data_IF_246984398088
#
_entry.id   IF_246984398088
#
_cell.length_a   1.000
_cell.length_b   1.000
_cell.length_c   1.000
_cell.angle_alpha   90.00
_cell.angle_beta   90.00
_cell.angle_gamma   90.00
#
_symmetry.space_group_name_H-M   'P 1'
#
loop_
_entity.id
_entity.type
_entity.pdbx_description
1 polymer ?
#
# COMPACT_ATOMS: atom_id res chain seq x y z
N UNK A 1 1.73 -20.65 5.38
CA UNK A 1 1.55 -19.69 4.43
C UNK A 1 2.22 -18.51 4.52
N UNK A 2 3.06 -18.22 4.20
CA UNK A 2 4.29 -17.95 2.81
C UNK A 2 5.12 -16.98 2.80
N UNK A 3 6.38 -17.21 3.72
CA UNK A 3 7.13 -15.71 3.60
C UNK A 3 7.02 -15.11 2.43
N UNK A 4 6.88 -13.62 2.98
CA UNK A 4 6.82 -12.55 1.51
C UNK A 4 7.73 -12.59 1.53
N UNK A 5 9.33 -12.96 1.22
CA UNK A 5 10.59 -12.45 0.88
C UNK A 5 10.24 -12.28 -0.50
N UNK A 6 9.86 -10.65 -0.77
CA UNK A 6 10.25 -10.44 -2.16
C UNK A 6 11.64 -10.71 -2.76
N UNK A 7 11.37 -12.17 -3.95
CA UNK A 7 12.42 -12.52 -4.61
C UNK A 7 13.25 -10.90 -5.05
N UNK A 8 14.25 -11.29 -4.60
CA UNK A 8 15.76 -10.50 -5.01
C UNK A 8 16.29 -10.99 -6.51
N UNK A 9 15.44 -10.16 -7.31
CA UNK A 9 15.51 -11.13 -8.80
C UNK A 9 16.00 -9.60 -9.14
N UNK A 10 17.44 -9.95 -9.31
CA UNK A 10 18.70 -8.86 -9.55
C UNK A 10 19.15 -9.10 -10.89
N UNK A 11 18.92 -8.28 -12.40
CA UNK A 11 18.19 -7.33 -12.43
C UNK A 11 16.40 -7.21 -12.54
N UNK A 12 15.86 -6.35 -11.19
CA UNK A 12 14.81 -6.40 -12.06
C UNK A 12 13.61 -6.34 -13.02
N UNK A 13 13.13 -8.12 -12.83
CA UNK A 13 12.18 -7.96 -14.23
C UNK A 13 11.80 -6.77 -15.14
N UNK A 14 12.08 -6.37 -16.48
CA UNK A 14 11.80 -5.06 -16.91
C UNK A 14 10.83 -5.58 -17.69
N UNK A 15 9.41 -5.82 -16.76
CA UNK A 15 7.96 -6.25 -17.58
C UNK A 15 7.32 -4.53 -18.08
N UNK A 16 7.80 -4.60 -19.20
CA UNK A 16 7.16 -2.89 -19.46
C UNK A 16 5.76 -2.85 -18.92
N UNK A 17 5.14 -1.23 -18.33
CA UNK A 17 4.09 -1.36 -17.76
C UNK A 17 3.21 -1.07 -19.09
N UNK A 18 2.90 -0.80 -20.30
CA UNK A 18 2.54 -0.84 -21.61
C UNK A 18 2.16 -2.59 -21.71
N UNK A 19 2.63 -3.46 -21.58
CA UNK A 19 2.27 -4.45 -21.52
C UNK A 19 1.67 -5.33 -20.20
N UNK A 20 1.20 -4.91 -19.18
CA UNK A 20 1.08 -5.33 -17.88
C UNK A 20 -0.56 -4.19 -17.87
N UNK A 21 -0.48 -3.45 -18.34
CA UNK A 21 -1.65 -2.30 -17.62
C UNK A 21 -3.14 -2.86 -18.51
N UNK A 22 -3.02 -3.22 -20.22
CA UNK A 22 -3.84 -3.93 -20.47
C UNK A 22 -4.33 -5.15 -19.95
N UNK A 23 -3.84 -6.14 -19.75
CA UNK A 23 -4.09 -7.44 -18.80
C UNK A 23 -4.60 -7.05 -17.10
N UNK A 24 -4.13 -5.89 -16.52
CA UNK A 24 -4.83 -5.56 -15.40
C UNK A 24 -6.01 -4.73 -15.68
N UNK A 25 -6.12 -3.94 -16.73
CA UNK A 25 -7.41 -3.30 -17.13
C UNK A 25 -8.56 -4.21 -17.25
N UNK A 26 -8.36 -5.95 -17.82
CA UNK A 26 -9.28 -6.25 -18.33
C UNK A 26 -9.23 -7.18 -16.93
N UNK A 27 -8.52 -7.20 -16.05
CA UNK A 27 -9.10 -8.33 -15.07
C UNK A 27 -9.97 -6.93 -13.98
N UNK A 28 -9.83 -5.52 -14.05
CA UNK A 28 -10.42 -4.89 -13.18
C UNK A 28 -11.48 -4.59 -13.72
N UNK A 29 -11.96 -4.59 -14.99
CA UNK A 29 -13.16 -4.37 -15.60
C UNK A 29 -13.74 -5.56 -15.93
N UNK A 30 -13.55 -6.21 -14.75
CA UNK A 30 -14.67 -7.91 -15.87
C UNK A 30 -15.67 -7.72 -14.15
N UNK A 31 -16.93 -8.26 -14.52
CA UNK A 31 -17.87 -8.15 -13.68
C UNK A 31 -17.60 -9.21 -12.91
N UNK A 32 -17.68 -9.29 -11.25
CA UNK A 32 -17.79 -9.93 -10.21
C UNK A 32 -16.13 -10.05 -10.02
N UNK A 33 -15.02 -9.22 -10.53
CA UNK A 33 -14.02 -9.14 -9.91
C UNK A 33 -13.39 -9.06 -8.49
N UNK A 34 -12.71 -9.88 -8.31
CA UNK A 34 -12.63 -9.88 -6.52
C UNK A 34 -10.79 -9.60 -6.04
N UNK A 35 -10.21 -8.83 -7.14
CA UNK A 35 -9.25 -8.65 -6.92
C UNK A 35 -9.10 -7.16 -5.59
N UNK A 36 -8.95 -7.67 -4.47
CA UNK A 36 -8.92 -6.54 -3.57
C UNK A 36 -7.61 -5.86 -3.19
N UNK A 37 -6.66 -6.26 -3.67
CA UNK A 37 -5.20 -5.31 -3.41
C UNK A 37 -4.78 -5.67 -4.27
N UNK A 38 -3.65 -5.09 -4.99
CA UNK A 38 -2.51 -4.92 -5.78
C UNK A 38 -1.11 -4.16 -5.25
N UNK A 39 -0.26 -4.35 -5.51
CA UNK A 39 0.80 -3.62 -5.40
C UNK A 39 1.98 -3.46 -6.90
N UNK A 40 1.83 -2.21 -6.85
CA UNK A 40 2.85 -1.58 -8.15
C UNK A 40 4.33 -1.98 -7.65
N UNK A 41 5.21 -2.05 -9.18
CA UNK A 41 6.67 -2.01 -8.96
C UNK A 41 6.85 -0.84 -8.55
N UNK A 42 8.18 -0.42 -7.89
CA UNK A 42 8.73 0.77 -7.79
C UNK A 42 8.91 1.86 -8.51
N UNK A 43 9.17 0.97 -9.56
CA UNK A 43 9.92 1.54 -11.52
C UNK A 43 8.63 2.55 -12.24
N UNK A 44 7.57 1.98 -11.73
CA UNK A 44 6.36 2.60 -12.11
C UNK A 44 5.66 3.72 -10.95
N UNK A 45 6.14 3.73 -10.04
CA UNK A 45 5.61 4.54 -9.23
C UNK A 45 6.63 5.76 -9.07
N UNK A 46 7.76 5.92 -9.82
CA UNK A 46 8.84 6.58 -9.46
C UNK A 46 8.51 7.93 -10.75
N UNK A 47 8.45 9.18 -10.46
CA UNK A 47 8.30 10.14 -11.90
C UNK A 47 9.67 10.09 -12.77
N UNK A 48 9.70 10.30 -14.05
CA UNK A 48 8.04 11.08 -14.39
C UNK A 48 7.28 9.30 -14.91
N UNK A 49 5.89 9.96 -14.26
CA UNK A 49 5.18 8.31 -14.16
C UNK A 49 4.70 8.52 -15.64
N UNK A 50 4.88 7.22 -15.92
CA UNK A 50 4.39 6.35 -17.32
C UNK A 50 2.47 7.14 -17.62
N UNK A 51 2.62 7.54 -18.52
CA UNK A 51 1.49 8.24 -19.19
C UNK A 51 0.11 7.49 -19.17
N UNK A 52 -0.40 6.00 -19.08
CA UNK A 52 -1.09 5.05 -19.35
C UNK A 52 -1.25 4.81 -17.49
N UNK A 53 -0.28 5.00 -16.79
CA UNK A 53 -0.52 4.02 -15.62
C UNK A 53 -1.51 5.05 -14.49
N UNK A 54 -1.45 6.83 -14.65
CA UNK A 54 -2.67 7.15 -14.24
C UNK A 54 -4.20 7.34 -14.50
N UNK A 55 -4.72 6.79 -15.88
CA UNK A 55 -5.87 6.20 -16.39
C UNK A 55 -6.14 5.10 -15.63
N UNK A 56 -4.81 4.22 -15.44
CA UNK A 56 -5.52 2.61 -14.91
C UNK A 56 -5.49 2.91 -13.57
N UNK A 57 -4.83 3.40 -12.83
CA UNK A 57 -4.73 4.25 -11.29
C UNK A 57 -6.46 4.53 -11.10
N UNK A 58 -6.58 5.84 -11.80
CA UNK A 58 -7.58 6.29 -11.25
C UNK A 58 -9.25 5.19 -11.60
N UNK A 59 -8.85 3.98 -12.64
CA UNK A 59 -9.91 3.09 -12.90
C UNK A 59 -10.06 1.80 -11.89
N UNK A 60 -8.43 1.65 -11.33
CA UNK A 60 -8.68 1.22 -10.19
C UNK A 60 -9.22 1.39 -8.91
N UNK A 61 -8.93 2.66 -8.65
CA UNK A 61 -9.48 3.04 -8.00
C UNK A 61 -11.14 3.31 -7.56
N UNK A 62 -11.88 3.39 -8.93
CA UNK A 62 -13.17 3.72 -9.19
C UNK A 62 -13.73 2.36 -8.41
N UNK A 63 -13.00 1.18 -9.12
CA UNK A 63 -13.33 -0.11 -8.65
C UNK A 63 -13.29 -0.48 -7.32
N UNK A 64 -12.40 0.00 -6.67
CA UNK A 64 -12.26 -0.47 -4.91
C UNK A 64 -13.62 0.61 -4.14
N UNK A 65 -13.44 1.51 -4.82
CA UNK A 65 -14.83 2.51 -4.59
C UNK A 65 -16.32 1.85 -4.62
N UNK A 66 -16.67 1.41 -5.68
CA UNK A 66 -17.98 0.94 -6.11
C UNK A 66 -17.90 -0.80 -5.98
N UNK A 67 -17.45 -1.20 -4.83
CA UNK A 67 -17.61 -2.81 -3.90
C UNK A 67 -18.53 -2.26 -3.21
N UNK A 68 -18.96 -3.39 -2.16
CA UNK A 68 -19.57 -3.19 -1.54
C UNK A 68 -18.48 -2.56 -0.16
N UNK A 69 -19.87 -2.19 1.13
CA UNK A 69 -18.72 -1.15 2.12
C UNK A 69 -17.71 -1.89 2.67
N UNK A 70 -17.11 -1.12 2.48
CA UNK A 70 -16.00 -1.24 3.49
C UNK A 70 -15.65 -0.66 4.75
N UNK A 71 -15.77 -1.67 5.84
CA UNK A 71 -15.53 -1.01 7.15
C UNK A 71 -14.21 -1.04 7.94
N UNK A 72 -13.70 -0.60 8.59
CA UNK A 72 -12.82 -0.54 9.40
C UNK A 72 -13.04 -1.69 10.34
N UNK A 73 -11.88 -2.58 10.80
CA UNK A 73 -12.16 -3.78 11.69
C UNK A 73 -12.41 -3.21 13.24
N UNK A 74 -11.27 -2.11 13.13
CA UNK A 74 -11.30 -1.38 14.66
C UNK A 74 -12.03 -0.72 15.24
N UNK A 75 -13.06 -0.04 14.49
CA UNK A 75 -13.98 1.30 14.87
C UNK A 75 -15.33 1.13 14.28
N UNK A 76 -15.49 0.01 13.01
CA UNK A 76 -16.81 -0.07 12.34
C UNK A 76 -17.10 1.04 11.39
N UNK A 77 -16.59 2.30 11.32
CA UNK A 77 -16.55 3.25 10.58
C UNK A 77 -16.31 2.46 8.97
N UNK A 78 -17.22 3.68 8.32
CA UNK A 78 -16.92 3.67 6.81
C UNK A 78 -15.60 4.22 5.72
N UNK A 79 -15.13 3.60 5.20
CA UNK A 79 -13.95 3.57 4.34
C UNK A 79 -14.60 3.78 2.86
N UNK A 80 -13.11 4.58 2.56
CA UNK A 80 -12.98 5.88 3.02
C UNK A 80 -13.69 6.79 3.97
N UNK A 81 -13.50 7.71 4.96
CA UNK A 81 -13.60 8.35 5.38
C UNK A 81 -14.43 9.89 4.74
N UNK A 82 -15.68 10.16 5.16
CA UNK A 82 -15.80 11.01 4.27
C UNK A 82 -14.80 12.49 3.76
N UNK A 83 -13.81 12.30 4.61
CA UNK A 83 -12.71 13.72 4.83
C UNK A 83 -11.58 13.27 4.13
N UNK A 84 -11.65 11.78 3.74
CA UNK A 84 -10.48 11.33 3.74
C UNK A 84 -9.81 10.99 2.26
N UNK A 85 -8.46 10.68 1.87
CA UNK A 85 -7.66 10.39 0.41
C UNK A 85 -8.80 9.09 0.20
N UNK A 86 -8.74 9.40 -1.39
CA UNK A 86 -8.91 7.75 -2.21
C UNK A 86 -8.23 6.51 -2.05
N UNK A 87 -9.15 5.54 -2.12
CA UNK A 87 -8.69 4.32 -1.84
C UNK A 87 -6.62 4.09 -2.56
N UNK A 88 -6.68 5.03 -3.29
CA UNK A 88 -5.53 5.08 -3.98
C UNK A 88 -4.59 6.58 -4.17
N UNK A 89 -3.30 6.52 -3.60
CA UNK A 89 -2.76 7.96 -3.38
C UNK A 89 -2.54 8.36 -4.96
N UNK A 90 -3.03 9.33 -5.21
CA UNK A 90 -3.25 9.95 -6.36
C UNK A 90 -2.10 10.62 -6.64
N UNK A 91 -1.56 11.65 -5.40
CA UNK A 91 -0.72 12.61 -5.26
C UNK A 91 0.95 12.15 -5.30
N UNK A 92 1.51 13.08 -5.70
CA UNK A 92 2.84 13.01 -5.83
C UNK A 92 3.81 13.00 -4.92
N UNK A 93 4.47 12.04 -4.39
CA UNK A 93 5.40 11.45 -3.21
C UNK A 93 5.44 10.26 -3.06
N UNK A 94 5.95 9.85 -1.50
CA UNK A 94 6.26 8.69 -1.09
C UNK A 94 5.27 7.49 -1.20
N UNK A 95 3.88 7.87 -1.04
CA UNK A 95 2.38 7.18 -0.91
C UNK A 95 2.21 6.78 -2.34
N UNK A 96 2.61 7.73 -3.33
CA UNK A 96 2.00 7.57 -4.42
C UNK A 96 1.38 6.16 -5.32
N UNK A 97 0.54 5.78 -5.76
CA UNK A 97 0.23 4.28 -6.26
C UNK A 97 0.11 3.68 -5.14
N UNK A 98 0.28 3.99 -3.80
CA UNK A 98 -0.40 2.77 -2.81
C UNK A 98 -1.78 2.94 -2.36
N UNK A 99 -1.93 1.59 -2.22
CA UNK A 99 -3.87 1.11 -1.80
C UNK A 99 -3.99 1.60 -0.25
N UNK A 100 -4.35 3.01 0.47
CA UNK A 100 -4.43 3.24 1.32
C UNK A 100 -5.79 2.26 2.58
N UNK A 101 -5.39 2.32 3.57
CA UNK A 101 -6.72 1.65 4.59
C UNK A 101 -6.74 0.47 4.89
N UNK A 102 -5.82 -0.82 3.88
CA UNK A 102 -5.73 -1.83 3.87
C UNK A 102 -4.59 -2.62 4.35
N UNK A 103 -4.28 -3.48 5.46
CA UNK A 103 -3.15 -4.37 5.25
C UNK A 103 -2.80 -5.45 4.47
N UNK A 104 -2.02 -4.77 3.66
CA UNK A 104 -0.91 -5.68 2.21
C UNK A 104 -0.86 -7.16 2.82
N UNK A 105 -1.03 -7.56 3.87
CA UNK A 105 -0.96 -9.49 4.17
C UNK A 105 -2.25 -10.05 4.52
N UNK A 106 -3.15 -9.31 5.73
CA UNK A 106 -4.32 -9.80 5.58
C UNK A 106 -5.60 -9.61 5.19
N UNK A 107 -5.11 -8.39 3.81
CA UNK A 107 -6.09 -7.72 3.21
C UNK A 107 -7.55 -7.11 4.34
N UNK A 108 -7.37 -6.78 5.34
CA UNK A 108 -8.50 -6.00 6.21
C UNK A 108 -8.39 -5.01 6.20
N UNK A 109 -9.39 -4.11 6.80
CA UNK A 109 -9.57 -2.41 6.52
C UNK A 109 -9.30 -1.64 7.61
N UNK A 110 -8.71 -0.90 7.52
CA UNK A 110 -8.29 0.10 9.13
C UNK A 110 -8.36 1.75 8.95
N UNK A 111 -9.26 2.36 9.43
CA UNK A 111 -8.87 3.55 9.48
C UNK A 111 -7.63 3.91 10.20
N UNK A 112 -7.36 4.95 9.69
CA UNK A 112 -5.99 5.81 9.99
C UNK A 112 -5.80 6.33 11.15
N UNK A 113 -7.10 6.55 11.81
CA UNK A 113 -7.29 6.99 13.05
C UNK A 113 -7.64 6.56 14.23
N UNK A 114 -7.50 4.87 14.21
CA UNK A 114 -7.50 3.70 14.53
C UNK A 114 -6.99 3.77 15.13
N UNK A 115 -5.96 3.93 17.00
CA UNK A 115 -5.48 3.61 17.65
C UNK A 115 -5.20 2.34 18.06
N UNK A 116 -4.08 1.31 18.69
CA UNK A 116 -4.81 -0.11 19.24
C UNK A 116 -3.94 0.05 20.67
N UNK A 117 -3.33 1.20 20.65
CA UNK A 117 -2.67 1.14 22.38
C UNK A 117 -1.76 1.97 22.36
N UNK A 118 -2.01 3.61 23.03
CA UNK A 118 -1.13 4.13 23.35
C UNK A 118 0.18 5.26 22.08
N UNK A 119 -0.97 5.88 21.05
CA UNK A 119 -0.51 6.08 20.38
C UNK A 119 0.42 5.51 19.25
N UNK A 120 -0.42 3.94 18.99
CA UNK A 120 -0.05 3.03 18.10
C UNK A 120 -1.30 2.89 16.66
N UNK A 121 -1.04 3.13 16.02
CA UNK A 121 -1.64 3.43 14.99
C UNK A 121 -2.08 1.72 14.56
N UNK A 122 -3.46 1.85 14.12
CA UNK A 122 -3.79 0.22 14.00
C UNK A 122 -3.02 -0.23 12.34
N UNK A 123 -3.09 0.83 11.37
CA UNK A 123 -2.14 0.61 10.25
C UNK A 123 -1.24 0.92 10.03
N UNK A 124 -0.11 0.70 9.59
CA UNK A 124 1.44 1.56 9.48
C UNK A 124 1.98 1.88 8.10
N UNK A 125 2.37 2.41 7.70
CA UNK A 125 3.14 2.71 6.25
C UNK A 125 4.41 2.07 6.73
N UNK A 126 5.14 1.30 5.67
CA UNK A 126 6.32 0.77 5.75
C UNK A 126 7.36 1.78 4.73
N UNK A 127 7.95 3.14 5.40
CA UNK A 127 9.07 3.07 3.93
C UNK A 127 10.16 2.66 3.54
N UNK A 128 10.52 1.59 3.69
CA UNK A 128 11.34 0.80 2.80
C UNK A 128 10.49 -0.03 1.70
N UNK A 129 9.60 -0.96 2.41
CA UNK A 129 8.93 -1.58 0.97
C UNK A 129 7.54 -1.04 0.40
N UNK A 130 7.15 0.28 1.10
CA UNK A 130 6.06 1.37 0.35
C UNK A 130 4.42 0.28 0.40
N UNK A 131 4.30 -0.25 1.29
CA UNK A 131 3.22 -0.96 1.66
C UNK A 131 2.90 -0.55 3.10
N UNK A 132 1.20 -0.65 3.48
CA UNK A 132 0.67 -0.55 4.86
C UNK A 132 0.93 -1.97 5.28
N UNK A 133 0.54 -2.53 6.77
CA UNK A 133 0.84 -3.59 7.60
C UNK A 133 -0.17 -3.47 8.63
N UNK A 134 -1.46 -3.74 8.83
CA UNK A 134 -1.58 -3.87 10.42
C UNK A 134 -0.61 -4.23 11.57
N UNK A 135 -0.63 -3.57 12.99
CA UNK A 135 -0.03 -4.48 13.90
C UNK A 135 -0.02 -5.67 14.46
N UNK A 136 -1.29 -6.63 13.37
CA UNK A 136 -1.50 -8.03 13.80
C UNK A 136 -0.28 -8.41 13.32
N UNK A 137 -0.19 -8.15 12.11
CA UNK A 137 -0.15 -8.88 11.15
C UNK A 137 1.89 -8.67 10.89
N UNK A 138 2.22 -7.45 11.03
CA UNK A 138 3.98 -7.15 11.03
C UNK A 138 4.20 -6.45 12.80
N UNK A 139 4.83 -6.68 12.64
CA UNK A 139 5.61 -6.01 13.71
C UNK A 139 6.54 -4.38 13.14
N UNK A 140 6.32 -3.49 13.59
CA UNK A 140 6.88 -1.82 12.86
C UNK A 140 7.97 -1.31 13.76
N UNK A 141 8.95 -0.81 13.39
CA UNK A 141 9.65 -0.63 13.91
C UNK A 141 9.57 1.46 13.95
N UNK A 142 9.33 1.95 14.60
CA UNK A 142 9.65 3.76 14.44
C UNK A 142 11.13 4.00 14.81
N UNK A 143 11.17 5.44 13.83
CA UNK A 143 12.60 5.49 13.91
C UNK A 143 12.37 6.74 15.02
N UNK A 144 13.06 6.91 16.58
CA UNK A 144 13.26 8.18 17.04
C UNK A 144 13.22 9.23 16.65
N UNK A 145 14.25 9.49 15.39
CA UNK A 145 14.22 10.71 14.95
C UNK A 145 13.35 11.19 13.81
N UNK A 146 13.02 10.63 12.67
CA UNK A 146 12.29 11.02 11.90
C UNK A 146 10.94 10.94 11.80
N UNK A 147 10.23 10.16 12.85
CA UNK A 147 9.09 9.31 13.62
C UNK A 147 8.61 8.09 12.06
N UNK A 148 9.83 7.93 10.63
CA UNK A 148 9.25 7.05 9.85
C UNK A 148 9.31 5.47 10.11
N UNK A 149 8.44 4.80 9.99
CA UNK A 149 8.04 3.24 9.93
C UNK A 149 8.14 2.33 9.28
N UNK A 150 9.23 1.69 9.82
CA UNK A 150 9.56 0.50 8.70
C UNK A 150 9.34 -1.14 9.61
N UNK A 151 8.44 -1.78 8.76
CA UNK A 151 8.29 -3.25 9.11
C UNK A 151 9.40 -3.83 9.80
N UNK A 152 9.65 -4.76 10.60
CA UNK A 152 10.46 -5.89 10.77
C UNK A 152 11.34 -6.45 9.95
N UNK A 153 10.73 -6.74 8.87
CA UNK A 153 11.49 -7.73 8.08
C UNK A 153 12.45 -6.64 6.95
N UNK A 154 11.59 -5.81 6.44
CA UNK A 154 12.87 -4.67 6.13
C UNK A 154 13.39 -4.13 7.02
N UNK A 155 13.95 -3.91 8.38
CA UNK A 155 14.98 -3.51 9.32
C UNK A 155 15.66 -4.71 10.23
N UNK A 156 15.69 -5.93 9.35
CA UNK A 156 16.33 -7.35 9.87
C UNK A 156 17.69 -6.90 9.73
N UNK A 157 18.13 -5.62 8.39
CA UNK A 157 19.64 -5.53 7.87
C UNK A 157 20.13 -4.33 7.79
N UNK A 158 19.09 -2.85 8.49
CA UNK A 158 19.42 -1.68 8.25
C UNK A 158 18.90 -0.84 9.24
N UNK A 159 19.88 0.55 9.57
CA UNK A 159 19.71 1.49 10.41
C UNK A 159 18.25 2.32 9.03
N UNK A 160 17.70 3.27 10.43
CA UNK A 160 16.78 4.21 9.64
C UNK A 160 17.11 4.92 8.06
N UNK A 161 16.21 4.73 7.29
CA UNK A 161 16.42 4.53 5.87
C UNK A 161 16.56 6.02 5.65
N UNK A 162 16.41 7.26 5.77
CA UNK A 162 15.94 8.06 5.57
C UNK A 162 17.39 8.72 6.94
N UNK A 163 17.66 8.37 7.98
CA UNK A 163 18.95 9.22 9.10
C UNK A 163 19.70 8.76 8.86
N UNK A 164 19.62 7.24 8.67
CA UNK A 164 20.94 6.29 8.91
C UNK A 164 21.43 6.26 10.25
N UNK A 165 20.81 6.38 11.27
CA UNK A 165 20.93 6.43 12.78
C UNK A 165 19.80 5.32 13.28
N UNK A 166 20.23 4.55 14.29
CA UNK A 166 19.81 3.79 15.18
C UNK A 166 19.18 4.93 16.25
#
# INVERSE_FOLDING_TARGET
VGEHQRPNISPEPQISCDHVLPVLDSIISQAGCQLKHMDFPSVWRNFPVHHEFLPFLTRYDQMLQNRDRHICLECDTNLPAENEEDWIVMTEGQYFATQNSTCCVCLKHYCHECEVARAVYALNFCVKCKKYYCVKCVAMDQCNYCGDYSCCICNTYTRCFKCHWN
#
